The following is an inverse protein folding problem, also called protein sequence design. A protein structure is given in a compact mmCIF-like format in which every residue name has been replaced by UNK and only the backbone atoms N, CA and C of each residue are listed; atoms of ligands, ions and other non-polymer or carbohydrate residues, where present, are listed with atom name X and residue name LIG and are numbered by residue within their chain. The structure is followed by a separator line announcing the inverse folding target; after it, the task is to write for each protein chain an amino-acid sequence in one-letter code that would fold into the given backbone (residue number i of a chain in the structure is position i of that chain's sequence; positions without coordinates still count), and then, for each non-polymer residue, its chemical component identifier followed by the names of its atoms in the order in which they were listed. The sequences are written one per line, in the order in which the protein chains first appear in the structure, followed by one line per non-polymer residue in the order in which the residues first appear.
data_IF_316935950050
#
_entry.id   IF_316935950050
#
_cell.length_a   1.000
_cell.length_b   1.000
_cell.length_c   1.000
_cell.angle_alpha   90.00
_cell.angle_beta   90.00
_cell.angle_gamma   90.00
#
_symmetry.space_group_name_H-M   'P 1'
#
loop_
_entity.id
_entity.type
_entity.pdbx_description
1 polymer ?
#
# COMPACT_ATOMS: atom_id res chain seq x y z
N UNK A 1 11.43 -2.34 -2.00
CA UNK A 1 9.97 -1.47 -3.03
C UNK A 1 9.91 0.11 -2.67
N UNK A 2 10.95 0.81 -1.21
CA UNK A 2 10.79 1.99 -1.81
C UNK A 2 11.63 3.01 -2.44
N UNK A 3 12.66 1.87 -3.09
CA UNK A 3 13.70 2.51 -4.31
C UNK A 3 12.85 2.62 -5.69
N UNK A 4 12.49 1.38 -5.33
CA UNK A 4 11.60 1.38 -7.27
C UNK A 4 10.51 2.03 -7.26
N UNK A 5 9.91 2.34 -5.89
CA UNK A 5 8.71 3.66 -6.06
C UNK A 5 9.33 4.72 -6.25
N UNK A 6 10.33 4.92 -5.63
CA UNK A 6 11.30 6.51 -6.01
C UNK A 6 11.48 6.88 -7.18
N UNK A 7 12.46 5.29 -7.91
CA UNK A 7 12.78 5.93 -9.29
C UNK A 7 11.50 5.38 -10.35
N UNK A 8 10.51 5.01 -10.28
CA UNK A 8 9.84 5.28 -11.34
C UNK A 8 8.79 6.51 -10.99
N UNK A 9 8.25 7.34 -9.60
CA UNK A 9 8.67 8.60 -9.92
C UNK A 9 9.42 9.49 -10.37
N UNK A 10 10.12 9.53 -10.07
CA UNK A 10 11.78 10.37 -10.88
C UNK A 10 11.26 10.00 -12.45
N UNK A 11 11.49 8.65 -12.99
CA UNK A 11 11.73 8.63 -14.75
C UNK A 11 10.34 9.24 -14.93
N UNK A 12 9.02 9.40 -14.62
CA UNK A 12 7.59 9.13 -14.59
C UNK A 12 6.61 8.38 -15.31
N UNK A 13 7.60 6.79 -14.47
CA UNK A 13 6.78 5.75 -15.18
C UNK A 13 5.66 5.46 -14.06
N UNK A 14 5.67 6.29 -12.90
CA UNK A 14 4.85 6.38 -11.55
C UNK A 14 4.16 7.57 -11.94
N UNK A 15 2.84 7.90 -12.37
CA UNK A 15 2.22 9.36 -12.13
C UNK A 15 2.43 9.61 -10.89
N UNK A 16 2.60 10.80 -9.89
CA UNK A 16 2.57 10.71 -8.49
C UNK A 16 3.37 12.49 -8.92
N UNK A 17 2.37 13.74 -9.29
CA UNK A 17 2.55 15.34 -9.00
C UNK A 17 2.89 15.71 -8.15
N UNK A 18 2.48 15.02 -6.77
CA UNK A 18 3.14 15.51 -5.57
C UNK A 18 4.42 15.27 -5.06
N UNK A 19 5.10 13.74 -5.47
CA UNK A 19 5.70 13.69 -4.89
C UNK A 19 7.09 13.59 -6.53
N UNK A 20 6.30 13.83 -7.30
CA UNK A 20 7.32 14.02 -8.45
C UNK A 20 8.37 15.24 -8.42
N UNK A 21 8.27 16.46 -8.13
CA UNK A 21 9.45 17.62 -7.44
C UNK A 21 10.28 17.18 -7.17
N UNK A 22 10.22 16.29 -5.77
CA UNK A 22 11.11 16.02 -5.26
C UNK A 22 12.01 14.75 -4.96
N UNK A 23 11.18 13.68 -5.87
CA UNK A 23 12.48 12.49 -6.51
C UNK A 23 13.29 13.31 -7.37
N UNK A 24 12.62 13.60 -8.41
CA UNK A 24 13.80 14.38 -9.69
C UNK A 24 14.94 14.98 -8.62
N UNK A 25 14.66 15.68 -7.71
CA UNK A 25 15.79 16.22 -7.15
C UNK A 25 17.09 15.15 -6.49
N UNK A 26 16.59 14.12 -6.38
CA UNK A 26 17.64 12.77 -6.05
C UNK A 26 18.73 12.61 -7.73
N UNK A 27 19.86 13.00 -6.81
CA UNK A 27 21.03 13.00 -8.10
C UNK A 27 20.80 12.01 -9.18
N UNK A 28 20.88 10.99 -8.52
CA UNK A 28 21.44 9.45 -8.62
C UNK A 28 20.89 7.92 -8.08
N UNK A 29 21.41 7.08 -8.44
CA UNK A 29 20.66 6.04 -7.70
C UNK A 29 21.14 5.61 -6.09
N UNK A 30 22.35 6.29 -5.79
CA UNK A 30 23.02 6.11 -4.60
C UNK A 30 21.94 6.56 -3.68
N UNK A 31 21.54 8.51 -3.72
CA UNK A 31 20.62 9.25 -3.31
C UNK A 31 19.46 8.65 -3.16
N UNK A 32 18.96 8.00 -4.34
CA UNK A 32 17.61 7.36 -3.95
C UNK A 32 17.54 6.14 -3.18
N UNK A 33 18.81 5.29 -2.67
CA UNK A 33 19.32 4.42 -1.74
C UNK A 33 19.07 4.84 -0.40
N UNK A 34 19.64 5.84 -0.67
CA UNK A 34 20.06 6.45 0.70
C UNK A 34 18.43 6.72 2.05
N UNK A 35 18.00 7.87 0.41
CA UNK A 35 16.60 7.98 1.37
C UNK A 35 15.67 6.82 1.38
N UNK A 36 15.99 5.82 0.89
CA UNK A 36 14.92 4.63 1.38
C UNK A 36 15.00 3.68 2.27
N UNK A 37 15.93 3.85 2.61
CA UNK A 37 17.51 3.40 3.79
C UNK A 37 17.10 4.21 4.50
N UNK A 38 16.66 5.51 4.76
CA UNK A 38 16.44 6.31 5.88
C UNK A 38 15.41 6.40 6.48
N UNK A 39 13.97 6.05 5.19
CA UNK A 39 12.93 5.90 5.47
C UNK A 39 12.27 4.87 6.17
N UNK A 40 13.24 3.81 5.80
CA UNK A 40 12.74 1.99 6.15
C UNK A 40 13.55 2.08 7.81
N UNK A 41 14.32 2.57 8.58
CA UNK A 41 14.55 3.28 9.94
C UNK A 41 13.61 4.29 10.32
N UNK A 42 12.38 4.78 9.64
CA UNK A 42 11.60 5.99 10.67
C UNK A 42 10.20 4.47 10.90
N UNK A 43 9.72 4.69 11.87
CA UNK A 43 8.66 4.26 12.67
C UNK A 43 7.72 5.24 12.64
N UNK A 44 6.36 4.79 12.04
CA UNK A 44 5.47 5.18 11.60
C UNK A 44 4.51 4.06 12.25
N UNK A 45 3.22 4.84 13.10
CA UNK A 45 2.22 3.84 13.78
C UNK A 45 1.46 4.01 12.56
N UNK A 46 0.90 2.36 12.66
CA UNK A 46 0.46 2.16 10.98
C UNK A 46 -1.02 1.77 12.01
N UNK A 47 -1.77 2.99 12.65
CA UNK A 47 -3.08 3.46 12.14
C UNK A 47 -3.63 3.97 11.32
N UNK A 48 -3.59 3.14 10.03
CA UNK A 48 -4.24 3.49 8.63
C UNK A 48 -5.51 3.84 8.92
N UNK A 49 -6.63 4.72 8.45
CA UNK A 49 -7.25 5.60 7.88
C UNK A 49 -8.22 3.76 7.49
N UNK A 50 -9.06 3.55 8.74
CA UNK A 50 -10.47 2.31 7.84
C UNK A 50 -10.71 2.98 7.35
N UNK A 51 -11.96 2.25 6.71
CA UNK A 51 -13.64 2.25 6.25
C UNK A 51 -14.43 2.23 7.19
N UNK A 52 -14.91 3.58 7.57
CA UNK A 52 -15.94 3.99 8.48
C UNK A 52 -17.20 4.45 7.50
N UNK A 53 -17.42 3.75 6.99
CA UNK A 53 -19.03 4.43 6.20
C UNK A 53 -19.89 3.13 7.09
N UNK A 54 -21.55 3.03 6.63
CA UNK A 54 -22.03 2.28 7.04
C UNK A 54 -21.87 0.72 6.59
N UNK A 55 -22.28 -0.40 6.75
CA UNK A 55 -22.03 -1.85 7.37
C UNK A 55 -20.50 -2.16 6.81
N UNK A 56 -19.61 -1.64 7.65
CA UNK A 56 -17.94 -1.94 7.37
C UNK A 56 -17.92 -3.31 7.78
N UNK A 57 -18.76 -3.66 8.78
CA UNK A 57 -18.43 -5.15 8.96
C UNK A 57 -19.06 -6.49 7.90
N UNK A 58 -20.13 -6.01 7.08
CA UNK A 58 -20.82 -6.50 5.56
C UNK A 58 -19.42 -6.52 4.43
N UNK A 59 -18.82 -5.43 4.58
CA UNK A 59 -18.02 -4.99 3.43
C UNK A 59 -16.85 -5.81 3.65
N UNK A 60 -16.18 -6.10 5.42
CA UNK A 60 -14.98 -6.67 5.77
C UNK A 60 -15.52 -8.38 4.62
N UNK A 61 -16.49 -8.76 5.38
CA UNK A 61 -17.11 -10.25 5.42
C UNK A 61 -17.01 -10.57 3.13
N UNK A 62 -17.62 -9.50 2.65
CA UNK A 62 -17.70 -9.67 1.00
C UNK A 62 -16.08 -9.52 0.92
N UNK A 63 -14.96 -8.19 1.50
CA UNK A 63 -14.01 -7.74 0.92
C UNK A 63 -13.05 -9.17 1.39
N UNK A 64 -13.33 -10.34 2.07
CA UNK A 64 -12.36 -11.02 2.61
C UNK A 64 -12.29 -12.21 1.39
N UNK A 65 -13.45 -12.74 1.07
CA UNK A 65 -13.85 -13.53 -0.17
C UNK A 65 -13.00 -13.28 -1.39
N UNK A 66 -13.61 -12.14 -1.97
CA UNK A 66 -12.84 -11.47 -2.72
C UNK A 66 -11.00 -11.35 -2.35
N UNK A 67 -10.54 -10.69 -1.48
CA UNK A 67 -9.17 -11.12 -1.41
C UNK A 67 -8.16 -12.64 -1.27
N UNK A 68 -9.27 -13.36 -0.64
CA UNK A 68 -8.74 -14.77 -0.37
C UNK A 68 -8.53 -15.56 -2.18
N UNK A 69 -9.72 -15.16 -2.90
CA UNK A 69 -9.79 -15.60 -4.46
C UNK A 69 -8.82 -15.24 -5.57
N UNK A 70 -8.23 -13.66 -4.99
CA UNK A 70 -7.82 -13.16 -6.45
C UNK A 70 -6.24 -12.59 -5.73
N UNK A 71 -5.95 -12.05 -4.55
CA UNK A 71 -4.82 -11.29 -3.79
C UNK A 71 -4.24 -11.89 -3.20
N UNK A 72 -4.86 -12.89 -2.10
CA UNK A 72 -3.61 -13.98 -0.96
C UNK A 72 -2.54 -14.60 -1.94
N UNK A 73 -3.03 -15.19 -2.86
CA UNK A 73 -1.82 -15.80 -4.05
C UNK A 73 -0.26 -15.12 -3.73
N UNK A 74 -0.63 -13.68 -3.73
CA UNK A 74 0.99 -13.32 -4.30
C UNK A 74 0.92 -11.90 -3.12
N UNK A 75 0.00 -11.71 -2.20
CA UNK A 75 0.14 -10.71 -1.12
C UNK A 75 0.04 -11.56 0.13
N UNK A 76 -0.30 -12.71 0.30
CA UNK A 76 -0.13 -13.60 0.97
C UNK A 76 -1.48 -13.22 2.30
N UNK A 77 -2.24 -14.51 2.92
CA UNK A 77 -3.15 -14.39 3.48
C UNK A 77 -3.78 -12.81 4.55
N UNK A 78 -2.18 -12.95 4.92
CA UNK A 78 -2.40 -12.15 5.97
C UNK A 78 -1.72 -10.56 5.38
N UNK A 79 -1.67 -10.46 4.34
CA UNK A 79 -1.68 -9.00 3.16
C UNK A 79 0.03 -8.54 3.42
N UNK A 80 1.40 -9.50 4.11
CA UNK A 80 1.90 -9.02 4.56
C UNK A 80 3.00 -9.06 2.71
N UNK A 81 2.97 -9.31 1.94
CA UNK A 81 3.41 -9.34 0.76
C UNK A 81 4.58 -10.50 0.91
N UNK A 82 5.17 -9.97 -0.16
CA UNK A 82 6.20 -11.40 -0.23
C UNK A 82 7.69 -10.12 -1.32
N UNK A 83 8.80 -10.01 0.10
CA UNK A 83 9.80 -8.60 -0.61
C UNK A 83 10.81 -9.20 -1.81
N UNK A 84 10.79 -10.61 -1.97
CA UNK A 84 11.74 -11.31 -3.06
C UNK A 84 10.91 -11.17 -3.70
N UNK A 85 9.87 -11.29 -4.17
CA UNK A 85 9.05 -11.14 -5.50
C UNK A 85 8.25 -9.45 -5.91
N UNK A 86 8.93 -8.45 -4.82
CA UNK A 86 8.61 -7.31 -4.73
C UNK A 86 6.91 -6.80 -5.08
N UNK A 87 6.36 -8.06 -4.35
CA UNK A 87 5.21 -7.76 -3.84
C UNK A 87 4.22 -6.99 -2.41
N UNK A 88 4.01 -6.10 -2.83
CA UNK A 88 3.81 -4.80 -1.71
C UNK A 88 3.00 -5.67 -0.33
N UNK A 89 3.26 -5.14 0.87
CA UNK A 89 2.18 -5.43 2.17
C UNK A 89 1.19 -4.51 1.99
N UNK A 90 0.29 -5.09 1.64
CA UNK A 90 -1.27 -4.21 2.31
C UNK A 90 -2.14 -4.18 3.41
N UNK A 91 -1.38 -4.83 4.35
CA UNK A 91 -1.82 -5.09 5.51
C UNK A 91 -1.78 -3.69 6.19
N UNK A 92 -2.55 -2.75 6.87
CA UNK A 92 -2.15 -2.17 8.04
C UNK A 92 -1.99 -0.77 6.88
N UNK A 93 -2.75 -0.65 5.43
CA UNK A 93 -2.60 0.20 4.44
C UNK A 93 -3.73 1.47 4.85
N UNK A 94 -3.69 2.49 4.30
CA UNK A 94 -4.94 3.43 4.08
C UNK A 94 -6.19 2.90 2.98
N UNK A 95 -7.19 2.48 3.43
CA UNK A 95 -8.42 2.10 2.84
C UNK A 95 -8.69 3.30 1.85
N UNK A 96 -8.40 4.54 1.25
CA UNK A 96 -8.54 5.51 0.38
C UNK A 96 -7.76 5.19 -0.44
N UNK A 97 -5.97 5.19 0.19
CA UNK A 97 -4.93 4.62 -0.58
C UNK A 97 -4.96 3.36 -1.58
N UNK A 98 -5.52 2.21 -0.88
CA UNK A 98 -6.24 0.92 -1.42
C UNK A 98 -6.78 1.25 -2.34
N UNK A 99 -7.96 1.83 -1.78
CA UNK A 99 -8.72 1.69 -2.92
C UNK A 99 -8.74 2.98 -4.72
N UNK A 100 -7.83 3.33 -4.50
CA UNK A 100 -7.19 4.62 -5.59
C UNK A 100 -6.33 4.02 -6.55
N UNK A 101 -5.45 3.22 -5.57
CA UNK A 101 -4.83 2.67 -6.19
C UNK A 101 -4.71 1.01 -7.55
N UNK A 102 -6.12 0.73 -6.99
CA UNK A 102 -6.33 -0.61 -7.47
C UNK A 102 -7.11 0.05 -8.51
N UNK A 103 -8.37 0.97 -8.38
CA UNK A 103 -9.25 1.95 -9.48
C UNK A 103 -7.81 2.41 -10.57
N UNK A 104 -6.50 3.04 -9.92
CA UNK A 104 -5.32 3.85 -11.07
C UNK A 104 -5.39 2.45 -11.87
N UNK A 105 -4.99 0.83 -10.94
CA UNK A 105 -4.51 -0.02 -11.86
C UNK A 105 -5.12 -0.50 -12.51
N UNK A 106 -6.44 -0.59 -12.12
CA UNK A 106 -7.84 -1.07 -13.34
C UNK A 106 -7.92 -0.08 -14.49
N UNK A 107 -8.21 1.25 -14.25
CA UNK A 107 -8.18 2.13 -15.19
C UNK A 107 -7.15 2.30 -16.65
N UNK A 108 -6.24 1.53 -16.17
CA UNK A 108 -4.42 1.87 -16.58
C UNK A 108 -4.39 2.85 -16.64
N UNK A 109 -4.17 3.97 -15.53
CA UNK A 109 -3.51 5.00 -15.04
C UNK A 109 -2.70 4.79 -14.67
N UNK A 110 -2.21 3.73 -13.68
CA UNK A 110 -0.82 2.87 -13.06
C UNK A 110 -0.40 1.69 -13.98
N UNK A 111 0.48 1.81 -14.68
CA UNK A 111 1.37 0.71 -15.26
C UNK A 111 2.40 0.85 -14.61
N UNK A 112 3.31 0.56 -13.81
CA UNK A 112 4.50 0.30 -13.19
C UNK A 112 4.01 -0.62 -12.34
N UNK A 113 2.94 -1.59 -12.30
CA UNK A 113 2.70 -2.68 -12.10
C UNK A 113 2.44 -4.10 -13.29
N UNK A 114 3.12 -5.62 -12.58
CA UNK A 114 3.33 -6.37 -13.35
C UNK A 114 1.79 -6.57 -13.83
N UNK A 115 1.58 -7.47 -15.18
CA UNK A 115 0.58 -7.60 -16.56
C UNK A 115 -0.66 -8.51 -15.38
N UNK A 116 -0.07 -9.35 -14.30
CA UNK A 116 -0.75 -10.18 -13.57
C UNK A 116 -1.75 -9.56 -12.65
N UNK A 117 -1.62 -8.28 -12.21
CA UNK A 117 -2.19 -7.25 -10.80
C UNK A 117 -3.38 -6.61 -12.19
N UNK A 118 -2.84 -6.39 -13.05
CA UNK A 118 -3.73 -5.51 -14.42
C UNK A 118 -4.96 -6.54 -14.08
N UNK A 119 -4.44 -7.78 -14.78
CA UNK A 119 -5.46 -8.75 -15.10
C UNK A 119 -6.17 -9.21 -13.82
N UNK A 120 -6.04 -9.31 -12.41
CA UNK A 120 -6.38 -9.55 -10.99
C UNK A 120 -7.60 -8.60 -11.13
N UNK A 121 -7.38 -7.02 -11.32
CA UNK A 121 -8.36 -6.20 -11.03
C UNK A 121 -9.29 -5.88 -12.38
N UNK A 122 -9.16 -6.36 -13.12
CA UNK A 122 -10.01 -6.24 -14.50
C UNK A 122 -11.26 -6.15 -14.63
N UNK A 123 -11.51 -7.05 -14.02
CA UNK A 123 -12.92 -7.78 -13.55
C UNK A 123 -13.29 -7.08 -12.69
N UNK A 124 -12.95 -6.08 -11.83
CA UNK A 124 -13.50 -5.67 -10.42
C UNK A 124 -14.58 -4.50 -10.41
N UNK A 125 -15.67 -4.36 -10.56
CA UNK A 125 -16.49 -3.49 -10.49
C UNK A 125 -16.29 -2.70 -9.09
N UNK A 126 -16.60 -1.14 -9.25
CA UNK A 126 -16.36 -0.18 -8.10
C UNK A 126 -16.65 -0.61 -6.58
N UNK A 127 -18.02 -1.71 -6.28
CA UNK A 127 -18.15 -2.10 -5.51
C UNK A 127 -17.42 -3.01 -4.73
N UNK A 128 -16.77 -4.03 -6.02
CA UNK A 128 -15.85 -5.03 -5.37
C UNK A 128 -14.38 -4.60 -4.70
N UNK A 129 -13.93 -2.99 -5.31
CA UNK A 129 -12.79 -2.55 -5.08
C UNK A 129 -12.94 -2.04 -3.74
N UNK A 130 -14.28 -1.45 -3.66
CA UNK A 130 -15.08 -0.82 -1.91
C UNK A 130 -14.45 -2.12 -0.66
N UNK A 131 -14.92 -3.03 -1.63
CA UNK A 131 -15.17 -4.13 -0.26
C UNK A 131 -13.41 -4.66 -0.53
N UNK A 132 -13.44 -5.09 -1.22
CA UNK A 132 -11.79 -5.39 -0.83
C UNK A 132 -11.01 -4.83 -0.36
N UNK A 133 -10.36 -3.01 -0.58
CA UNK A 133 -10.07 -2.28 -0.10
C UNK A 133 -10.18 -2.07 1.57
N UNK A 134 -11.76 -2.21 2.03
CA UNK A 134 -12.30 -2.27 3.36
C UNK A 134 -11.68 -3.41 4.17
N UNK A 135 -11.55 -4.41 3.39
CA UNK A 135 -10.66 -6.00 4.52
C UNK A 135 -9.16 -5.41 4.35
N UNK A 136 -8.71 -5.06 3.16
CA UNK A 136 -7.34 -4.84 3.49
C UNK A 136 -7.06 -3.83 4.44
N UNK A 137 -7.50 -3.26 4.32
CA UNK A 137 -7.09 -1.82 5.82
C UNK A 137 -7.96 -2.32 7.04
N UNK A 138 -8.33 -3.43 6.95
CA UNK A 138 -9.11 -3.96 8.46
C UNK A 138 -7.32 -4.81 8.94
N UNK A 139 -6.85 -5.31 7.98
CA UNK A 139 -5.99 -6.35 8.58
C UNK A 139 -4.95 -5.60 9.37
N UNK A 140 -4.38 -6.86 10.11
CA UNK A 140 -3.13 -6.28 11.07
C UNK A 140 -1.78 -6.30 10.48
N UNK A 141 -1.21 -5.28 10.79
CA UNK A 141 0.23 -5.40 10.18
C UNK A 141 0.52 -6.48 10.92
N UNK A 142 1.90 -7.02 10.26
CA UNK A 142 2.39 -8.33 10.66
C UNK A 142 3.28 -8.04 11.48
N UNK A 143 3.39 -8.49 12.67
CA UNK A 143 4.66 -8.26 14.10
C UNK A 143 6.55 -7.46 13.28
N UNK A 144 6.42 -8.50 12.30
CA UNK A 144 7.73 -8.18 11.65
C UNK A 144 7.71 -7.17 11.08
N UNK A 145 6.42 -6.30 10.86
CA UNK A 145 6.45 -5.10 10.45
C UNK A 145 6.61 -4.05 11.22
N UNK A 146 6.26 -4.28 12.64
CA UNK A 146 5.48 -3.39 13.86
C UNK A 146 7.33 -3.01 13.72
N UNK A 147 7.10 -1.45 14.11
CA UNK A 147 8.14 -0.99 14.93
C UNK A 147 8.50 -1.11 16.49
N UNK A 148 9.98 -1.77 16.74
CA UNK A 148 9.93 -2.70 17.81
C UNK A 148 10.38 -1.74 18.79
N UNK A 149 10.26 -0.42 18.81
CA UNK A 149 10.87 0.76 19.90
C UNK A 149 9.18 1.22 20.53
N UNK A 150 9.19 0.99 21.44
CA UNK A 150 7.71 1.83 22.06
C UNK A 150 8.15 3.35 21.81
N UNK A 151 6.87 4.30 20.71
CA UNK A 151 6.81 5.77 20.84
C UNK A 151 6.68 6.09 22.31
N UNK A 152 7.66 6.35 22.88
CA UNK A 152 6.75 7.34 23.91
C UNK A 152 5.99 8.29 24.03
N UNK A 153 5.25 8.53 24.26
CA UNK A 153 3.64 9.66 25.02
C UNK A 153 4.16 10.45 25.06
N UNK A 154 5.46 11.33 24.49
CA UNK A 154 5.45 12.63 25.71
C UNK A 154 4.74 13.22 25.98
N UNK A 155 4.35 13.14 27.07
CA UNK A 155 3.10 14.08 27.81
C UNK A 155 3.38 15.21 27.80
N UNK A 156 2.36 15.92 26.86
CA UNK A 156 2.35 17.66 27.10
C UNK A 156 2.43 18.21 28.34
N UNK A 157 3.06 18.95 28.73
CA UNK A 157 3.35 19.37 29.81
C UNK A 157 2.08 20.54 29.99
N UNK A 158 1.10 20.79 30.68
CA UNK A 158 0.31 21.97 31.04
C UNK A 158 1.06 23.04 31.65
#
# INVERSE_FOLDING_TARGET
MLIKQLADIRSGVRYNPTMYPFARKLPDAQALADVAGYIGTLCFPLDSGKYEGADAAGHIAGGKLLYENNCARCHQPNGAGKKEALYPVLAGQHFRYLLRQMTEIRDGKRVDVPAEMFEALSMFSNADLVLVSTYMASLNTPESLLCRTPVTKTKKQE
#
